data_IF_378873557528
#
_entry.id   IF_378873557528
#
_cell.length_a   1.000
_cell.length_b   1.000
_cell.length_c   1.000
_cell.angle_alpha   90.00
_cell.angle_beta   90.00
_cell.angle_gamma   90.00
#
_symmetry.space_group_name_H-M   'P 1'
#
loop_
_entity.id
_entity.type
_entity.pdbx_description
1 polymer ?
#
# COMPACT_ATOMS: atom_id res chain seq x y z
N UNK A 1 37.87 -20.38 -45.55
CA UNK A 1 39.27 -20.01 -45.80
C UNK A 1 38.57 -19.20 -47.43
N UNK A 2 39.07 -18.26 -46.98
CA UNK A 2 39.27 -17.00 -48.07
C UNK A 2 39.85 -17.46 -49.40
N UNK A 3 39.63 -17.82 -50.72
CA UNK A 3 40.63 -18.26 -51.55
C UNK A 3 41.38 -16.41 -52.39
N UNK A 4 42.94 -16.99 -51.84
CA UNK A 4 43.45 -16.01 -52.25
C UNK A 4 43.73 -15.29 -54.17
N UNK A 5 44.18 -14.29 -54.22
CA UNK A 5 44.81 -14.02 -55.45
C UNK A 5 45.23 -14.84 -56.21
N UNK A 6 46.59 -14.90 -55.54
CA UNK A 6 47.31 -16.30 -55.99
C UNK A 6 46.88 -17.96 -55.95
N UNK A 7 45.69 -17.86 -55.59
CA UNK A 7 45.20 -19.48 -55.38
C UNK A 7 44.16 -19.28 -56.74
N UNK A 8 43.88 -18.40 -57.31
CA UNK A 8 43.18 -18.25 -58.92
C UNK A 8 44.14 -17.97 -59.99
N UNK A 9 45.67 -17.40 -59.73
CA UNK A 9 46.31 -17.24 -60.76
C UNK A 9 47.32 -18.38 -61.35
N UNK A 10 46.62 -19.48 -60.79
CA UNK A 10 47.69 -20.61 -60.22
C UNK A 10 48.08 -21.03 -62.01
N UNK A 11 48.98 -21.18 -62.26
CA UNK A 11 49.18 -22.14 -63.59
C UNK A 11 49.91 -23.61 -63.71
N UNK A 12 49.32 -23.97 -62.88
CA UNK A 12 50.00 -25.60 -62.58
C UNK A 12 48.56 -26.70 -63.30
N UNK A 13 48.45 -26.25 -64.69
CA UNK A 13 47.24 -27.04 -65.01
C UNK A 13 47.67 -27.94 -66.07
N UNK A 14 47.24 -28.93 -66.29
CA UNK A 14 47.77 -30.29 -67.27
C UNK A 14 47.05 -29.62 -68.40
N UNK A 15 48.05 -29.87 -69.30
CA UNK A 15 47.73 -29.78 -71.14
C UNK A 15 47.71 -30.88 -71.59
N UNK A 16 46.11 -30.75 -72.72
CA UNK A 16 45.61 -31.85 -73.35
C UNK A 16 45.41 -31.52 -74.40
N UNK A 17 45.94 -32.64 -75.11
CA UNK A 17 45.96 -32.23 -77.18
C UNK A 17 44.37 -32.02 -77.73
N UNK A 18 43.62 -31.95 -76.74
CA UNK A 18 42.23 -30.92 -77.56
C UNK A 18 41.96 -30.34 -76.19
N UNK A 19 41.96 -28.71 -75.59
CA UNK A 19 42.00 -28.21 -74.61
C UNK A 19 41.41 -26.56 -74.92
N UNK A 20 41.11 -26.02 -73.78
CA UNK A 20 41.11 -24.35 -73.46
C UNK A 20 42.33 -23.89 -73.99
N UNK A 21 42.35 -22.82 -74.64
CA UNK A 21 43.80 -22.16 -74.75
C UNK A 21 44.15 -21.21 -74.07
N UNK A 22 45.67 -21.50 -72.97
CA UNK A 22 45.60 -20.81 -72.14
C UNK A 22 45.89 -19.95 -71.49
N UNK A 23 46.55 -18.80 -72.73
CA UNK A 23 46.39 -17.25 -72.75
C UNK A 23 44.86 -16.77 -72.73
N UNK A 24 44.00 -17.51 -72.74
CA UNK A 24 42.76 -16.94 -72.61
C UNK A 24 42.03 -17.36 -71.05
N UNK A 25 42.70 -18.37 -70.69
CA UNK A 25 42.21 -18.87 -69.46
C UNK A 25 42.93 -18.06 -68.33
N UNK A 26 44.48 -17.59 -68.70
CA UNK A 26 45.56 -16.74 -68.09
C UNK A 26 44.76 -15.56 -67.53
N UNK A 27 43.99 -15.11 -68.85
CA UNK A 27 43.64 -13.43 -68.72
C UNK A 27 41.62 -13.61 -68.17
N UNK A 28 41.16 -14.62 -67.87
CA UNK A 28 40.19 -14.47 -67.49
C UNK A 28 40.20 -15.07 -65.69
N UNK A 29 41.36 -15.70 -65.47
CA UNK A 29 41.73 -15.81 -63.95
C UNK A 29 42.34 -15.01 -63.23
N UNK A 30 42.89 -13.52 -64.21
CA UNK A 30 43.29 -12.44 -63.78
C UNK A 30 41.85 -11.38 -63.38
N UNK A 31 40.96 -11.72 -63.91
CA UNK A 31 40.14 -11.27 -64.40
C UNK A 31 38.71 -11.16 -63.04
N UNK A 32 38.81 -12.56 -63.15
CA UNK A 32 38.05 -13.13 -62.09
C UNK A 32 38.54 -12.88 -60.37
N UNK A 33 40.12 -12.74 -60.32
CA UNK A 33 40.86 -12.29 -59.39
C UNK A 33 40.44 -10.70 -58.97
N UNK A 34 40.38 -10.04 -59.88
CA UNK A 34 40.74 -8.55 -59.55
C UNK A 34 39.01 -8.14 -59.56
N UNK A 35 38.12 -9.15 -59.98
CA UNK A 35 36.62 -8.79 -59.27
C UNK A 35 36.24 -9.35 -57.45
N UNK A 36 36.93 -10.33 -57.38
CA UNK A 36 37.24 -11.07 -56.27
C UNK A 36 37.39 -10.00 -54.99
N UNK A 37 38.50 -9.20 -55.31
CA UNK A 37 39.71 -8.40 -54.66
C UNK A 37 38.51 -6.91 -54.41
N UNK A 38 37.69 -6.81 -55.79
CA UNK A 38 36.68 -5.56 -55.42
C UNK A 38 35.67 -5.83 -54.53
N UNK A 39 34.89 -7.11 -54.68
CA UNK A 39 33.40 -7.84 -53.58
C UNK A 39 34.31 -7.62 -52.10
N UNK A 40 35.71 -7.94 -52.20
CA UNK A 40 36.69 -8.19 -50.79
C UNK A 40 36.40 -7.13 -50.22
N UNK A 41 37.11 -6.19 -50.85
CA UNK A 41 37.43 -4.62 -50.51
C UNK A 41 36.14 -4.05 -49.97
N UNK A 42 34.65 -4.05 -51.09
CA UNK A 42 33.51 -3.52 -50.77
C UNK A 42 32.87 -4.01 -49.20
N UNK A 43 33.07 -5.37 -49.19
CA UNK A 43 32.58 -5.75 -47.58
C UNK A 43 33.21 -5.30 -46.98
N UNK A 44 34.86 -5.24 -46.79
CA UNK A 44 35.89 -4.73 -46.12
C UNK A 44 35.05 -3.29 -45.57
N UNK A 45 34.55 -2.21 -46.64
CA UNK A 45 34.41 -1.35 -45.86
C UNK A 45 32.90 -1.17 -45.51
N UNK A 46 32.23 -1.82 -46.35
CA UNK A 46 30.69 -2.20 -45.40
C UNK A 46 30.53 -2.35 -44.09
N UNK A 47 31.46 -3.73 -43.46
CA UNK A 47 31.87 -4.11 -41.97
C UNK A 47 32.45 -2.33 -41.59
N UNK A 48 33.17 -1.89 -42.22
CA UNK A 48 34.00 -0.67 -41.67
C UNK A 48 32.84 0.11 -41.08
N UNK A 49 31.84 0.70 -41.93
CA UNK A 49 30.73 1.23 -41.94
C UNK A 49 29.27 0.91 -40.67
N UNK A 50 29.30 -0.45 -41.12
CA UNK A 50 28.57 -1.46 -40.19
C UNK A 50 29.26 -1.09 -38.77
N UNK A 51 30.53 -1.28 -38.54
CA UNK A 51 30.74 -1.23 -37.21
C UNK A 51 30.71 0.09 -36.45
N UNK A 52 31.19 1.42 -37.39
CA UNK A 52 30.93 3.05 -36.54
C UNK A 52 29.39 3.07 -36.50
N UNK A 53 28.50 2.33 -37.31
CA UNK A 53 27.16 2.96 -37.24
C UNK A 53 26.86 1.88 -35.94
N UNK A 54 27.10 1.14 -35.15
CA UNK A 54 26.73 0.18 -34.42
C UNK A 54 27.47 1.13 -33.08
N UNK A 55 28.69 1.25 -33.49
CA UNK A 55 29.30 2.39 -31.94
C UNK A 55 28.70 3.48 -31.98
N UNK A 56 28.25 4.23 -32.72
CA UNK A 56 27.46 5.30 -32.62
C UNK A 56 26.31 5.34 -31.74
N UNK A 57 25.54 3.78 -32.44
CA UNK A 57 24.07 3.35 -31.44
C UNK A 57 24.51 3.46 -30.23
N UNK A 58 25.46 2.57 -29.95
CA UNK A 58 25.93 2.11 -28.59
C UNK A 58 26.14 3.27 -27.74
N UNK A 59 27.17 4.44 -28.15
CA UNK A 59 27.12 5.64 -27.43
C UNK A 59 26.06 6.54 -27.39
N UNK A 60 24.85 6.31 -28.43
CA UNK A 60 23.93 7.00 -28.23
C UNK A 60 23.37 6.65 -27.16
N UNK A 61 22.97 5.35 -27.18
CA UNK A 61 22.11 4.38 -25.90
C UNK A 61 22.65 4.96 -24.72
N UNK A 62 24.02 4.70 -24.38
CA UNK A 62 24.62 5.04 -23.01
C UNK A 62 24.31 6.25 -22.63
N UNK A 63 24.48 7.18 -23.40
CA UNK A 63 24.00 8.89 -22.82
C UNK A 63 22.70 9.06 -22.70
N UNK A 64 21.67 8.28 -23.32
CA UNK A 64 20.20 8.31 -23.31
C UNK A 64 20.23 7.59 -21.79
N UNK A 65 20.65 6.34 -22.06
CA UNK A 65 20.60 5.82 -20.28
C UNK A 65 21.14 6.53 -19.30
N UNK A 66 22.05 7.14 -19.06
CA UNK A 66 22.56 8.13 -18.06
C UNK A 66 21.96 9.11 -18.25
N UNK A 67 20.97 9.94 -18.92
CA UNK A 67 20.06 10.92 -18.66
C UNK A 67 18.70 10.37 -18.28
N UNK A 68 18.45 9.13 -18.42
CA UNK A 68 16.96 8.36 -18.15
C UNK A 68 17.43 8.43 -16.42
N UNK A 69 18.90 7.96 -15.71
CA UNK A 69 19.45 7.46 -14.61
C UNK A 69 18.84 8.81 -13.84
N UNK A 70 19.70 9.86 -14.42
CA UNK A 70 20.23 11.08 -13.54
C UNK A 70 18.18 11.72 -13.57
N UNK A 71 17.56 11.96 -14.41
CA UNK A 71 16.29 12.55 -14.47
C UNK A 71 15.44 11.73 -13.41
N UNK A 72 15.52 10.14 -13.25
CA UNK A 72 14.88 9.03 -12.16
C UNK A 72 15.44 9.81 -10.73
N UNK A 73 16.68 9.91 -10.81
CA UNK A 73 16.98 10.23 -9.35
C UNK A 73 16.75 11.68 -8.88
N UNK A 74 16.56 12.87 -9.59
CA UNK A 74 15.75 13.81 -9.51
C UNK A 74 14.70 13.91 -9.30
N UNK A 75 13.66 13.07 -9.99
CA UNK A 75 12.43 12.83 -9.98
C UNK A 75 11.88 12.04 -8.31
N UNK A 76 13.07 11.05 -8.12
CA UNK A 76 12.58 10.32 -6.94
C UNK A 76 12.99 11.14 -5.57
N UNK A 77 14.11 12.15 -5.56
CA UNK A 77 14.36 12.90 -5.06
C UNK A 77 13.68 14.02 -4.59
N UNK A 78 13.00 14.27 -5.46
CA UNK A 78 11.75 16.02 -5.11
C UNK A 78 10.44 15.02 -4.79
N UNK A 79 10.73 13.53 -4.97
CA UNK A 79 8.95 13.07 -4.76
C UNK A 79 9.50 12.11 -2.74
N UNK A 80 10.50 12.18 -2.49
CA UNK A 80 11.08 11.87 -1.21
C UNK A 80 11.06 13.54 -0.27
N UNK A 81 11.43 14.53 -0.84
CA UNK A 81 10.82 15.38 -0.30
C UNK A 81 9.53 16.23 -0.19
N UNK A 82 8.66 15.84 -0.75
CA UNK A 82 7.37 15.99 -1.19
C UNK A 82 6.90 14.93 0.04
N UNK A 83 7.01 13.68 0.03
CA UNK A 83 6.76 12.91 1.07
C UNK A 83 7.12 13.54 2.34
N UNK A 84 8.11 13.41 2.41
CA UNK A 84 8.41 14.34 3.77
C UNK A 84 8.24 15.33 4.66
N UNK A 85 7.81 16.16 3.47
CA UNK A 85 7.09 17.37 3.59
C UNK A 85 5.71 17.15 3.85
N UNK A 86 5.13 16.63 3.49
CA UNK A 86 3.76 16.15 3.91
C UNK A 86 3.78 15.81 5.24
N UNK A 87 4.48 14.35 5.18
CA UNK A 87 4.66 13.41 6.75
C UNK A 87 4.62 14.80 7.90
N UNK A 88 5.51 15.77 7.59
CA UNK A 88 5.95 17.13 8.69
C UNK A 88 4.80 17.86 8.77
N UNK A 89 3.99 18.44 7.69
CA UNK A 89 2.71 18.69 7.90
C UNK A 89 1.72 17.81 8.59
N UNK A 90 1.30 16.53 8.44
CA UNK A 90 0.33 15.66 9.05
C UNK A 90 1.01 15.49 10.23
N UNK A 91 2.33 15.27 10.96
CA UNK A 91 2.96 15.53 12.25
C UNK A 91 2.27 17.26 12.93
N UNK A 92 2.62 17.59 12.64
CA UNK A 92 2.03 18.74 12.66
C UNK A 92 0.91 19.00 13.00
N UNK A 93 0.24 18.26 12.56
CA UNK A 93 -1.71 19.08 12.38
C UNK A 93 -2.11 17.96 13.54
N UNK A 94 -1.14 16.74 13.98
CA UNK A 94 -2.15 15.72 14.85
C UNK A 94 -1.21 16.28 16.28
N UNK A 95 -0.63 16.71 16.17
CA UNK A 95 -0.08 17.90 17.61
C UNK A 95 -0.75 19.11 17.37
N UNK A 96 -0.92 19.81 16.88
CA UNK A 96 -2.60 20.87 16.50
C UNK A 96 -3.83 20.10 17.41
N UNK A 97 -4.02 18.87 16.70
CA UNK A 97 -5.19 17.84 17.35
C UNK A 97 -5.09 17.87 18.79
N UNK A 98 -3.99 17.20 19.47
CA UNK A 98 -3.27 17.18 20.62
C UNK A 98 -4.17 18.10 21.80
N UNK A 99 -3.04 18.93 20.88
CA UNK A 99 -3.16 20.79 21.99
C UNK A 99 -4.64 20.65 22.24
N UNK A 100 -5.48 20.94 21.09
CA UNK A 100 -7.08 21.78 21.37
C UNK A 100 -7.67 20.44 21.97
N UNK A 101 -7.59 19.07 21.83
CA UNK A 101 -8.03 18.17 22.57
C UNK A 101 -7.71 18.47 24.08
N UNK A 102 -6.51 18.54 24.29
CA UNK A 102 -5.95 19.07 25.88
C UNK A 102 -7.08 20.00 26.17
N UNK A 103 -7.36 21.25 25.61
CA UNK A 103 -7.79 22.03 26.19
C UNK A 103 -9.35 21.91 26.24
N UNK A 104 -10.02 21.20 25.38
CA UNK A 104 -11.35 20.76 25.37
C UNK A 104 -11.49 19.86 26.76
N UNK A 105 -10.72 19.38 26.94
CA UNK A 105 -11.10 17.91 28.23
C UNK A 105 -10.31 19.03 29.82
N UNK A 106 -9.72 19.75 29.60
CA UNK A 106 -9.72 20.90 30.58
C UNK A 106 -10.94 21.61 30.66
N UNK A 107 -11.51 22.13 29.42
CA UNK A 107 -12.50 22.80 30.02
C UNK A 107 -14.23 21.89 30.31
N UNK A 108 -13.81 20.82 29.80
CA UNK A 108 -14.66 19.83 30.18
C UNK A 108 -15.05 19.36 31.91
N UNK A 109 -13.76 19.29 32.53
CA UNK A 109 -13.05 19.11 33.67
C UNK A 109 -13.60 20.45 34.50
N UNK A 110 -13.13 21.66 33.90
CA UNK A 110 -13.44 22.86 35.01
C UNK A 110 -15.39 22.62 35.01
N UNK A 111 -16.01 22.52 34.11
CA UNK A 111 -17.42 22.82 34.12
C UNK A 111 -17.71 21.43 34.69
N UNK A 112 -17.47 20.03 34.34
CA UNK A 112 -17.87 19.30 35.94
C UNK A 112 -17.55 19.35 37.16
N UNK A 113 -16.29 20.20 37.15
CA UNK A 113 -16.41 20.47 39.05
C UNK A 113 -16.55 21.82 39.26
N UNK A 114 -17.28 22.54 38.19
CA UNK A 114 -18.78 23.87 38.67
C UNK A 114 -19.60 22.56 38.79
N UNK A 115 -20.49 21.99 38.02
CA UNK A 115 -21.65 21.07 38.23
C UNK A 115 -21.63 20.39 39.61
N UNK A 116 -20.22 19.82 40.37
CA UNK A 116 -20.58 19.45 40.97
C UNK A 116 -20.53 19.80 42.64
N UNK A 117 -20.36 21.64 42.15
CA UNK A 117 -20.11 22.34 43.31
C UNK A 117 -21.53 22.72 43.35
N UNK A 118 -22.26 23.08 42.06
CA UNK A 118 -23.61 23.62 42.06
C UNK A 118 -24.28 22.71 42.76
N UNK A 119 -24.36 21.35 42.59
CA UNK A 119 -25.01 20.15 42.76
C UNK A 119 -25.04 19.71 44.84
N UNK A 120 -23.69 19.95 44.87
CA UNK A 120 -23.95 20.25 46.34
C UNK A 120 -24.33 21.17 47.24
N UNK A 121 -24.55 22.70 46.09
CA UNK A 121 -25.01 23.74 47.10
C UNK A 121 -26.12 23.20 47.32
N UNK A 122 -27.03 22.83 46.10
CA UNK A 122 -28.92 22.41 45.65
C UNK A 122 -28.91 21.24 47.13
N UNK A 123 -28.11 20.12 47.06
CA UNK A 123 -28.21 19.39 48.38
C UNK A 123 -27.99 19.89 49.37
N UNK A 124 -27.25 20.97 49.72
CA UNK A 124 -27.03 21.28 50.79
C UNK A 124 -28.59 22.42 51.58
N UNK A 125 -28.78 23.31 50.34
CA UNK A 125 -30.19 24.08 50.31
C UNK A 125 -31.42 23.24 50.94
N UNK A 126 -31.70 21.58 50.18
CA UNK A 126 -32.39 20.73 49.88
C UNK A 126 -32.82 20.18 51.43
N UNK A 127 -31.40 20.26 51.90
CA UNK A 127 -31.20 19.78 53.28
C UNK A 127 -31.54 20.78 54.55
N UNK A 128 -31.38 21.92 54.23
CA UNK A 128 -31.76 22.70 55.58
C UNK A 128 -33.12 22.85 55.27
N UNK A 129 -33.52 22.54 53.84
CA UNK A 129 -35.30 22.94 53.95
C UNK A 129 -35.41 22.03 55.03
N UNK A 130 -35.40 20.54 54.13
CA UNK A 130 -35.60 18.87 54.63
C UNK A 130 -35.43 19.03 56.56
N UNK A 131 -34.63 19.45 56.95
CA UNK A 131 -34.23 19.89 58.46
C UNK A 131 -35.14 20.75 59.13
N UNK A 132 -35.39 22.17 58.42
CA UNK A 132 -36.23 22.80 58.93
C UNK A 132 -37.80 22.05 58.70
N UNK A 133 -38.46 21.69 58.04
CA UNK A 133 -39.66 20.59 58.36
C UNK A 133 -39.76 19.61 58.86
N UNK A 134 -38.29 19.16 59.22
CA UNK A 134 -38.21 17.25 60.11
C UNK A 134 -38.61 18.38 61.30
N UNK A 135 -37.97 19.74 62.03
CA UNK A 135 -38.14 20.66 63.10
C UNK A 135 -39.54 21.13 63.18
N UNK A 136 -40.53 20.83 62.27
CA UNK A 136 -41.69 21.52 62.37
C UNK A 136 -42.69 19.68 62.82
N UNK A 137 -42.03 18.22 62.37
CA UNK A 137 -42.61 17.50 62.96
C UNK A 137 -41.52 16.33 63.19
N UNK A 138 -41.80 17.20 65.02
CA UNK A 138 -41.24 16.10 66.12
C UNK A 138 -41.12 14.54 66.06
N UNK A 139 -40.14 13.78 66.85
CA UNK A 139 -39.61 12.74 66.48
C UNK A 139 -40.49 11.26 66.58
N UNK A 140 -41.00 10.51 65.34
CA UNK A 140 -41.02 9.91 65.50
C UNK A 140 -40.24 8.24 65.36
N UNK A 141 -39.88 7.34 66.04
CA UNK A 141 -39.23 6.36 65.92
C UNK A 141 -39.54 5.18 65.36
N UNK A 142 -38.90 4.32 64.65
CA UNK A 142 -39.23 2.93 64.56
C UNK A 142 -39.73 2.25 63.61
N UNK A 143 -38.83 1.31 63.00
CA UNK A 143 -38.50 0.80 61.40
C UNK A 143 -39.24 -0.01 60.71
N UNK A 144 -39.49 0.09 59.77
CA UNK A 144 -40.09 -1.10 58.68
C UNK A 144 -38.56 -1.56 57.44
N UNK A 145 -38.80 -3.04 57.93
CA UNK A 145 -38.06 -3.96 57.17
C UNK A 145 -38.48 -4.16 55.79
N UNK A 146 -37.19 -4.42 54.63
CA UNK A 146 -37.27 -5.26 53.95
C UNK A 146 -38.41 -5.25 52.64
N UNK A 147 -37.98 -5.10 51.21
CA UNK A 147 -38.28 -6.29 50.17
C UNK A 147 -37.25 -6.09 49.18
N UNK A 148 -37.09 -7.61 49.34
CA UNK A 148 -35.65 -7.86 48.38
C UNK A 148 -35.88 -8.27 47.22
N UNK A 149 -35.12 -7.86 45.83
CA UNK A 149 -35.20 -8.08 44.81
C UNK A 149 -34.89 -10.05 44.06
N UNK A 150 -35.85 -9.82 43.08
CA UNK A 150 -36.14 -10.65 42.58
C UNK A 150 -36.84 -10.26 41.15
N UNK A 151 -36.33 -9.53 40.51
CA UNK A 151 -36.50 -8.83 39.62
C UNK A 151 -35.32 -9.44 38.30
N UNK A 152 -35.71 -10.77 37.50
CA UNK A 152 -34.72 -11.07 36.42
C UNK A 152 -34.38 -10.12 35.27
N UNK A 153 -32.54 -10.27 35.70
CA UNK A 153 -32.14 -8.52 34.47
C UNK A 153 -32.38 -8.44 33.36
N UNK A 154 -33.23 -7.52 32.90
CA UNK A 154 -33.30 -7.40 31.25
C UNK A 154 -31.93 -6.48 31.01
N UNK A 155 -30.88 -6.22 30.44
CA UNK A 155 -30.42 -5.78 29.25
C UNK A 155 -28.98 -5.80 28.67
N UNK A 156 -28.85 -7.19 29.10
CA UNK A 156 -27.70 -8.56 28.49
C UNK A 156 -28.03 -8.81 27.12
N UNK A 157 -29.12 -8.41 26.49
CA UNK A 157 -29.55 -8.51 25.10
C UNK A 157 -29.25 -7.81 24.16
N UNK A 158 -29.39 -5.90 24.83
CA UNK A 158 -29.09 -5.16 23.10
C UNK A 158 -27.10 -5.07 23.81
N UNK A 159 -26.86 -5.11 24.43
CA UNK A 159 -25.30 -5.28 24.61
C UNK A 159 -24.75 -6.18 23.83
N UNK A 160 -25.01 -7.69 24.25
CA UNK A 160 -25.06 -8.94 22.67
C UNK A 160 -25.12 -8.44 21.61
N UNK A 161 -26.42 -7.80 21.27
CA UNK A 161 -26.85 -7.09 19.80
C UNK A 161 -25.56 -6.59 19.00
N UNK A 162 -25.13 -5.56 19.60
CA UNK A 162 -24.29 -4.64 19.49
C UNK A 162 -22.97 -5.20 19.32
N UNK A 163 -22.20 -6.38 20.05
CA UNK A 163 -20.95 -6.94 19.98
C UNK A 163 -21.31 -8.12 18.80
N UNK A 164 -22.14 -8.49 18.37
CA UNK A 164 -22.46 -9.46 16.90
C UNK A 164 -22.50 -8.65 15.97
N UNK A 165 -23.43 -7.04 15.82
CA UNK A 165 -22.89 -6.46 14.86
C UNK A 165 -21.52 -5.56 14.79
N UNK A 166 -20.91 -5.37 15.79
CA UNK A 166 -19.11 -5.23 15.41
C UNK A 166 -18.36 -6.53 14.92
N UNK A 167 -18.57 -7.76 15.46
CA UNK A 167 -18.15 -8.87 14.96
C UNK A 167 -18.15 -9.11 13.58
N UNK A 168 -19.87 -8.76 13.02
CA UNK A 168 -20.01 -9.39 12.02
C UNK A 168 -19.56 -8.19 10.71
N UNK A 169 -19.38 -7.38 11.26
CA UNK A 169 -18.66 -5.73 10.48
C UNK A 169 -17.01 -6.03 10.55
N UNK A 170 -16.52 -6.66 11.45
CA UNK A 170 -15.11 -7.00 10.96
C UNK A 170 -15.00 -8.22 10.66
N UNK A 171 -15.47 -9.62 9.89
CA UNK A 171 -15.37 -10.70 9.15
C UNK A 171 -15.25 -11.59 10.13
N UNK A 172 -16.27 -11.43 11.32
CA UNK A 172 -15.85 -12.62 12.22
C UNK A 172 -17.00 -13.90 11.41
N UNK A 173 -16.80 -15.15 11.51
CA UNK A 173 -18.03 -15.82 10.68
C UNK A 173 -19.35 -16.14 11.99
N UNK A 174 -20.45 -16.05 11.46
CA UNK A 174 -21.38 -16.53 12.48
C UNK A 174 -21.54 -17.10 13.47
N UNK A 175 -20.68 -18.66 13.15
CA UNK A 175 -20.53 -19.62 14.63
C UNK A 175 -19.85 -19.11 15.41
N UNK A 176 -18.66 -18.23 15.29
CA UNK A 176 -17.42 -17.92 15.90
C UNK A 176 -18.05 -16.62 17.06
N UNK A 177 -19.34 -16.06 16.62
CA UNK A 177 -20.34 -15.00 17.12
C UNK A 177 -21.18 -15.42 18.09
N UNK A 178 -21.92 -16.77 17.59
CA UNK A 178 -22.39 -17.78 18.47
C UNK A 178 -21.68 -17.98 19.75
N UNK A 179 -20.90 -18.92 19.82
CA UNK A 179 -19.57 -19.48 20.99
C UNK A 179 -19.82 -18.48 21.83
N UNK A 180 -19.17 -16.90 21.11
CA UNK A 180 -18.82 -15.56 22.20
C UNK A 180 -19.91 -15.15 22.76
N UNK A 181 -21.26 -14.77 22.29
CA UNK A 181 -22.80 -14.75 23.00
C UNK A 181 -22.97 -15.99 24.44
N UNK A 182 -22.58 -17.21 23.77
CA UNK A 182 -23.17 -17.95 24.87
C UNK A 182 -22.12 -18.06 25.94
N UNK A 183 -21.12 -17.85 25.76
CA UNK A 183 -19.62 -17.71 26.67
C UNK A 183 -20.03 -16.26 27.99
N UNK A 184 -20.61 -15.20 27.56
CA UNK A 184 -20.76 -13.67 27.85
C UNK A 184 -21.96 -13.56 28.29
N UNK A 185 -22.86 -13.87 27.66
CA UNK A 185 -23.97 -13.50 27.86
C UNK A 185 -25.44 -14.70 27.63
N UNK A 186 -26.27 -13.75 28.89
CA UNK A 186 -27.25 -14.79 29.39
C UNK A 186 -28.67 -14.90 28.12
N UNK A 187 -28.30 -14.88 26.87
CA UNK A 187 -29.75 -14.97 25.96
C UNK A 187 -31.09 -15.52 25.82
N UNK A 188 -32.14 -14.69 25.85
CA UNK A 188 -33.00 -15.88 25.73
C UNK A 188 -33.41 -16.82 24.21
N UNK A 189 -32.59 -15.73 23.17
CA UNK A 189 -33.12 -16.19 21.85
C UNK A 189 -31.80 -15.64 21.27
N UNK A 190 -30.77 -16.30 20.62
CA UNK A 190 -29.57 -16.18 20.14
C UNK A 190 -29.36 -16.26 18.75
N UNK A 191 -30.54 -17.64 18.45
CA UNK A 191 -30.26 -17.60 17.02
C UNK A 191 -31.22 -16.51 15.87
N UNK A 192 -32.22 -15.80 16.62
CA UNK A 192 -32.75 -14.94 16.44
C UNK A 192 -31.97 -14.08 15.91
N UNK A 193 -31.28 -12.89 16.65
CA UNK A 193 -30.39 -12.10 17.46
C UNK A 193 -29.00 -12.25 16.15
N UNK A 194 -28.89 -13.57 15.81
CA UNK A 194 -27.48 -13.51 14.68
C UNK A 194 -27.88 -13.51 13.50
N UNK A 195 -29.26 -14.29 13.26
CA UNK A 195 -29.53 -13.88 11.83
C UNK A 195 -30.14 -12.29 11.69
N UNK A 196 -30.99 -11.85 12.49
CA UNK A 196 -30.78 -10.70 12.43
C UNK A 196 -29.48 -9.48 12.35
N UNK A 197 -28.88 -9.72 13.04
CA UNK A 197 -27.35 -8.96 12.75
C UNK A 197 -26.47 -9.63 11.38
N UNK A 198 -26.75 -10.41 10.65
CA UNK A 198 -26.12 -11.00 9.62
C UNK A 198 -26.71 -10.76 8.46
N UNK A 199 -28.03 -10.76 8.27
CA UNK A 199 -29.12 -10.20 7.63
C UNK A 199 -28.56 -8.98 7.28
N UNK A 200 -28.25 -8.06 8.11
CA UNK A 200 -28.25 -6.67 7.93
C UNK A 200 -26.85 -6.28 7.40
N UNK A 201 -25.58 -7.30 7.69
CA UNK A 201 -24.07 -7.05 6.80
C UNK A 201 -23.93 -7.74 5.46
N UNK A 202 -24.80 -8.54 5.22
CA UNK A 202 -24.37 -9.35 3.95
C UNK A 202 -25.43 -8.46 3.10
#
# INVERSE_FOLDING_TARGET
MALRRQDIERRDFPIARRGYDPDAVDAHLRSLADRLDEQGATAASLAGAASEQVRAIVTAAEASAAEIRAAADEEAQSHLARVEEAAKAMLQRVDEMEGDLGKLVETLREGAGRLASDLAQVRGSMGELQAAEAADKGPTVEPAAQEAAAAGQPDDSEGARLIALNMALNGTPREETDRYLEENFQLADRAALLDEVYARVG
#
